data_IF_025817726029
#
_entry.id   IF_025817726029
#
_cell.length_a   1.000
_cell.length_b   1.000
_cell.length_c   1.000
_cell.angle_alpha   90.00
_cell.angle_beta   90.00
_cell.angle_gamma   90.00
#
_symmetry.space_group_name_H-M   'P 1'
#
loop_
_entity.id
_entity.type
_entity.pdbx_description
1 polymer ?
#
# COMPACT_ATOMS: atom_id res chain seq x y z
N UNK A 1 -13.25 3.38 5.06
CA UNK A 1 -12.34 3.47 3.83
C UNK A 1 -10.88 3.09 4.17
N UNK A 2 -10.11 4.36 4.69
CA UNK A 2 -8.84 4.40 5.07
C UNK A 2 -8.52 3.83 6.09
N UNK A 3 -9.11 2.73 7.03
CA UNK A 3 -8.74 1.96 7.95
C UNK A 3 -8.46 0.71 7.47
N UNK A 4 -10.11 0.39 6.61
CA UNK A 4 -9.54 -0.64 5.63
C UNK A 4 -8.30 -0.93 4.90
N UNK A 5 -8.48 0.23 4.15
CA UNK A 5 -6.80 0.19 3.03
C UNK A 5 -5.63 -0.24 4.07
N UNK A 6 -5.70 0.92 5.31
CA UNK A 6 -4.53 0.28 6.25
C UNK A 6 -4.12 -1.11 6.54
N UNK A 7 -5.14 -1.76 7.05
CA UNK A 7 -5.27 -2.76 6.91
C UNK A 7 -4.86 -3.96 6.25
N UNK A 8 -5.21 -3.34 4.51
CA UNK A 8 -4.64 -4.55 3.65
C UNK A 8 -3.20 -3.94 3.48
N UNK A 9 -2.75 -2.91 3.93
CA UNK A 9 -1.61 -2.19 3.23
C UNK A 9 -0.38 -3.67 4.19
N UNK A 10 -1.05 -3.22 6.08
CA UNK A 10 -0.26 -3.55 7.12
C UNK A 10 0.02 -5.45 6.43
N UNK A 11 -1.44 -5.99 5.91
CA UNK A 11 -1.30 -7.45 5.47
C UNK A 11 0.27 -7.64 4.36
N UNK A 12 -0.57 -6.86 3.26
CA UNK A 12 0.70 -6.68 2.37
C UNK A 12 2.11 -7.11 2.94
N UNK A 13 2.30 -6.17 4.03
CA UNK A 13 3.71 -5.98 4.84
C UNK A 13 3.93 -7.42 4.81
N UNK A 14 3.42 -7.76 5.91
CA UNK A 14 3.10 -9.08 6.26
C UNK A 14 3.55 -10.45 5.62
N UNK A 15 2.71 -10.51 4.43
CA UNK A 15 3.18 -11.14 3.40
C UNK A 15 4.73 -11.01 2.72
N UNK A 16 4.66 -9.29 2.09
CA UNK A 16 6.37 -9.36 2.19
C UNK A 16 7.20 -9.93 2.98
N UNK A 17 7.37 -9.38 4.20
CA UNK A 17 8.10 -10.32 5.16
C UNK A 17 8.38 -11.91 5.01
N UNK A 18 6.98 -12.98 5.42
CA UNK A 18 6.92 -14.19 4.88
C UNK A 18 7.52 -14.62 3.93
N UNK A 19 7.35 -14.18 2.73
CA UNK A 19 7.10 -14.64 1.49
C UNK A 19 7.88 -13.46 0.42
N UNK A 20 9.31 -13.16 0.64
CA UNK A 20 9.92 -12.06 0.06
C UNK A 20 10.26 -12.05 -1.45
N UNK A 21 10.05 -13.44 -2.02
CA UNK A 21 9.73 -13.94 -3.63
C UNK A 21 8.74 -13.36 -3.75
N UNK A 22 7.82 -13.14 -3.59
CA UNK A 22 6.32 -12.40 -4.22
C UNK A 22 6.36 -11.30 -4.11
N UNK A 23 7.90 -10.50 -2.92
CA UNK A 23 7.58 -8.73 -2.80
C UNK A 23 6.92 -8.05 -3.88
N UNK A 24 7.28 -8.20 -4.97
CA UNK A 24 6.93 -6.81 -6.13
C UNK A 24 5.36 -7.39 -6.18
N UNK A 25 4.94 -8.39 -6.34
CA UNK A 25 3.70 -8.54 -6.29
C UNK A 25 2.71 -8.27 -5.54
N UNK A 26 3.10 -8.15 -3.98
CA UNK A 26 2.30 -7.47 -2.58
C UNK A 26 2.07 -6.20 -3.16
N UNK A 27 3.90 -5.63 -3.28
CA UNK A 27 3.52 -4.15 -3.52
C UNK A 27 3.11 -3.33 -4.66
N UNK A 28 2.36 -4.47 -5.63
CA UNK A 28 1.57 -3.66 -6.54
C UNK A 28 -0.03 -4.39 -6.45
N UNK A 29 0.00 -5.06 -5.89
CA UNK A 29 -1.21 -5.05 -4.82
C UNK A 29 -2.13 -4.33 -4.10
N UNK A 30 -1.10 -3.31 -3.23
CA UNK A 30 -1.14 -2.64 -2.50
C UNK A 30 -1.30 -1.39 -2.91
N UNK A 31 -0.62 -0.87 -4.19
CA UNK A 31 -1.22 0.13 -5.09
C UNK A 31 -2.34 -0.23 -5.90
N UNK A 32 -2.39 -1.47 -6.45
CA UNK A 32 -3.58 -1.03 -6.71
C UNK A 32 -4.70 -1.42 -5.97
N UNK A 33 -4.59 -1.47 -4.51
CA UNK A 33 -5.77 -1.16 -3.26
C UNK A 33 -6.25 0.13 -3.55
N UNK A 34 -4.79 0.70 -3.68
CA UNK A 34 -5.11 2.73 -3.38
C UNK A 34 -5.86 2.92 -4.23
N UNK A 35 -5.50 2.37 -5.85
CA UNK A 35 -5.93 2.59 -7.16
C UNK A 35 -8.04 2.54 -6.80
N UNK A 36 -8.12 1.66 -6.58
CA UNK A 36 -9.39 0.95 -6.16
C UNK A 36 -10.29 1.92 -5.79
N UNK A 37 -9.48 2.13 -4.03
CA UNK A 37 -10.16 3.02 -2.92
C UNK A 37 -10.66 4.04 -3.83
N UNK A 38 -9.52 5.09 -4.42
CA UNK A 38 -9.75 6.34 -5.12
C UNK A 38 -10.68 6.45 -5.73
N UNK A 39 -11.15 5.76 -6.44
CA UNK A 39 -12.63 5.03 -7.52
C UNK A 39 -13.67 5.26 -6.72
N UNK A 40 -13.08 4.42 -5.77
CA UNK A 40 -14.60 4.00 -4.98
C UNK A 40 -15.18 5.38 -4.05
N UNK A 41 -14.01 6.33 -3.31
CA UNK A 41 -14.41 7.34 -3.26
C UNK A 41 -15.52 8.54 -3.42
N UNK A 42 -14.75 9.00 -4.73
CA UNK A 42 -15.08 10.36 -5.15
C UNK A 42 -15.37 11.16 -4.84
N UNK A 43 -14.36 11.35 -3.97
CA UNK A 43 -14.27 12.90 -3.22
C UNK A 43 -12.66 13.23 -3.15
N UNK A 44 -12.23 14.40 -3.79
CA UNK A 44 -11.07 15.23 -4.08
C UNK A 44 -10.46 15.09 -2.72
N UNK A 45 -11.01 15.17 -1.80
CA UNK A 45 -9.77 15.57 -0.81
C UNK A 45 -9.64 14.60 0.44
N UNK A 46 -10.92 13.51 0.01
CA UNK A 46 -10.30 12.14 0.57
C UNK A 46 -9.22 11.33 -0.01
N UNK A 47 -9.32 11.17 -1.27
CA UNK A 47 -8.60 10.92 -2.52
C UNK A 47 -7.10 11.58 -2.19
N UNK A 48 -7.25 12.57 -1.92
CA UNK A 48 -5.52 13.47 -1.44
C UNK A 48 -5.30 12.78 -0.40
N UNK A 49 -5.87 12.47 0.74
CA UNK A 49 -5.55 12.04 1.96
C UNK A 49 -4.88 10.81 1.89
N UNK A 50 -5.50 9.72 1.18
CA UNK A 50 -5.18 8.49 0.98
C UNK A 50 -3.76 8.56 0.05
N UNK A 51 -3.26 9.20 -0.85
CA UNK A 51 -2.52 9.84 -1.45
C UNK A 51 -1.23 10.11 -0.59
N UNK A 52 -1.93 10.79 -0.25
CA UNK A 52 -0.42 11.18 1.17
C UNK A 52 -0.12 10.28 1.87
N UNK A 53 -1.06 9.70 2.38
CA UNK A 53 -0.96 8.65 3.10
C UNK A 53 0.27 7.39 2.46
N UNK A 54 -0.05 7.02 1.62
CA UNK A 54 0.33 6.12 0.77
C UNK A 54 1.87 6.44 0.25
N UNK A 55 2.19 7.83 -0.49
CA UNK A 55 3.34 8.19 -0.62
C UNK A 55 4.17 8.98 0.51
N UNK A 56 4.09 8.88 1.70
CA UNK A 56 4.47 9.48 3.10
C UNK A 56 5.09 8.54 3.72
N UNK A 57 4.29 7.26 3.82
CA UNK A 57 4.10 6.64 4.61
C UNK A 57 5.04 4.72 4.04
N UNK A 58 3.31 4.45 2.93
CA UNK A 58 3.44 2.86 3.07
C UNK A 58 3.94 2.75 2.04
N UNK A 59 4.53 3.67 0.83
CA UNK A 59 4.71 3.26 -0.26
C UNK A 59 6.81 2.84 -0.05
N UNK A 60 6.86 3.77 0.83
CA UNK A 60 8.66 3.35 1.40
C UNK A 60 8.51 2.48 2.38
N UNK A 61 7.85 2.00 3.12
CA UNK A 61 7.63 1.22 3.86
C UNK A 61 7.77 -0.24 3.46
N UNK A 62 6.62 -0.14 2.61
CA UNK A 62 6.83 -1.37 1.76
C UNK A 62 7.90 -1.80 0.67
N UNK A 63 8.16 -0.51 -0.01
CA UNK A 63 9.49 -0.71 -0.95
C UNK A 63 10.57 -1.06 -0.02
N UNK A 64 10.91 -0.72 1.36
CA UNK A 64 12.09 -0.85 1.98
C UNK A 64 11.70 -2.40 2.03
N UNK A 65 11.38 -3.23 2.39
CA UNK A 65 10.87 -4.72 2.32
C UNK A 65 10.77 -5.17 1.31
N UNK A 66 10.67 -4.64 0.07
CA UNK A 66 10.84 -5.16 -0.85
C UNK A 66 12.83 -5.12 -1.63
N UNK A 67 12.67 -3.94 -1.51
CA UNK A 67 14.22 -3.49 -1.69
C UNK A 67 15.28 -3.47 -0.86
N UNK A 68 15.19 -3.66 0.05
CA UNK A 68 15.86 -2.62 1.53
C UNK A 68 16.99 -3.64 1.78
N UNK A 69 17.13 -4.61 1.38
CA UNK A 69 18.27 -6.12 1.51
C UNK A 69 19.49 -5.55 0.39
N UNK A 70 18.89 -5.04 -0.53
CA UNK A 70 19.90 -4.99 -1.69
C UNK A 70 21.34 -3.92 -1.32
#
# INVERSE_FOLDING_TARGET
MKEKLINYWERKERQIEKYPEGGATFLGQAFGALEFAMEMLNDWDKEAELVDLWNNEWKLRLEEKVYGNL
#
